data_IF_705141551737
#
_entry.id   IF_705141551737
#
_cell.length_a   1.000
_cell.length_b   1.000
_cell.length_c   1.000
_cell.angle_alpha   90.00
_cell.angle_beta   90.00
_cell.angle_gamma   90.00
#
_symmetry.space_group_name_H-M   'P 1'
#
loop_
_entity.id
_entity.type
_entity.pdbx_description
1 polymer ?
#
# COMPACT_ATOMS: atom_id res chain seq x y z
N UNK A 1 -12.93 5.59 4.74
CA UNK A 1 -12.23 5.06 3.73
C UNK A 1 -12.38 3.64 3.30
N UNK A 2 -12.59 3.50 2.02
CA UNK A 2 -12.71 2.22 1.28
C UNK A 2 -11.64 0.87 1.99
N UNK A 3 -10.33 1.33 1.87
CA UNK A 3 -9.64 0.57 2.28
C UNK A 3 -10.00 -0.34 3.73
N UNK A 4 -10.50 0.25 4.49
CA UNK A 4 -11.28 -0.47 5.79
C UNK A 4 -12.03 -2.00 4.95
N UNK A 5 -12.49 -1.99 3.93
CA UNK A 5 -13.31 -3.01 3.02
C UNK A 5 -12.55 -3.80 2.52
N UNK A 6 -11.03 -4.12 2.74
CA UNK A 6 -9.94 -4.96 2.01
C UNK A 6 -10.23 -6.24 2.78
N UNK A 7 -10.23 -6.13 4.10
CA UNK A 7 -10.55 -7.65 4.69
C UNK A 7 -11.65 -8.27 4.02
N UNK A 8 -12.84 -7.68 3.85
CA UNK A 8 -13.95 -8.48 3.17
C UNK A 8 -13.69 -8.96 2.07
N UNK A 9 -12.95 -8.00 0.86
CA UNK A 9 -12.31 -8.31 -0.26
C UNK A 9 -11.36 -9.42 -0.58
N UNK A 10 -11.22 -9.14 0.64
CA UNK A 10 -9.25 -10.61 1.07
C UNK A 10 -10.35 -11.98 1.36
N UNK A 11 -10.92 -12.05 1.74
CA UNK A 11 -11.66 -13.14 2.17
C UNK A 11 -12.46 -13.41 1.23
N UNK A 12 -13.14 -12.79 0.42
CA UNK A 12 -13.89 -13.11 -0.71
C UNK A 12 -12.99 -13.72 -1.99
N UNK A 13 -11.88 -12.96 -2.04
CA UNK A 13 -11.30 -13.57 -3.17
C UNK A 13 -10.75 -14.82 -2.72
N UNK A 14 -10.18 -15.31 -1.18
CA UNK A 14 -9.21 -16.66 -0.95
C UNK A 14 -10.61 -17.29 -1.09
N UNK A 15 -12.39 -17.38 -1.20
CA UNK A 15 -13.00 -17.97 -1.16
C UNK A 15 -13.97 -18.09 -2.40
N UNK A 16 -13.78 -17.53 -3.23
CA UNK A 16 -14.87 -17.47 -4.55
C UNK A 16 -13.65 -17.46 -5.78
N UNK A 17 -12.51 -16.76 -5.37
CA UNK A 17 -11.49 -17.12 -6.63
C UNK A 17 -10.92 -15.84 -7.14
N UNK A 18 -9.58 -15.35 -7.03
CA UNK A 18 -9.10 -13.92 -7.60
C UNK A 18 -8.97 -13.35 -8.80
N UNK A 19 -9.59 -14.33 -9.81
CA UNK A 19 -9.98 -13.97 -11.12
C UNK A 19 -10.65 -12.80 -11.17
N UNK A 20 -11.87 -12.79 -10.57
CA UNK A 20 -13.20 -11.92 -10.55
C UNK A 20 -12.57 -10.07 -10.09
N UNK A 21 -11.85 -10.40 -9.06
CA UNK A 21 -11.31 -9.67 -8.58
C UNK A 21 -10.18 -8.55 -9.24
N UNK A 22 -9.24 -9.33 -9.98
CA UNK A 22 -8.66 -8.64 -10.49
C UNK A 22 -8.95 -8.00 -12.09
N UNK A 23 -10.35 -8.69 -12.48
CA UNK A 23 -11.36 -7.98 -13.94
C UNK A 23 -11.67 -6.75 -13.31
N UNK A 24 -12.49 -6.90 -12.13
CA UNK A 24 -13.61 -6.29 -12.07
C UNK A 24 -12.61 -4.86 -11.19
N UNK A 25 -12.34 -5.25 -10.22
CA UNK A 25 -11.46 -4.34 -9.30
C UNK A 25 -10.75 -3.06 -10.00
N UNK A 26 -10.11 -3.17 -11.64
CA UNK A 26 -9.62 -2.07 -12.57
C UNK A 26 -10.54 -1.26 -13.06
N UNK A 27 -11.50 -2.30 -13.48
CA UNK A 27 -12.79 -2.27 -14.07
C UNK A 27 -13.62 -0.95 -13.75
N UNK A 28 -14.12 -1.09 -12.26
CA UNK A 28 -14.87 -0.21 -11.49
C UNK A 28 -13.81 1.07 -11.11
N UNK A 29 -12.99 0.38 -10.38
CA UNK A 29 -12.00 2.16 -10.10
C UNK A 29 -11.76 2.88 -11.69
N UNK A 30 -10.99 2.28 -12.43
CA UNK A 30 -11.10 3.55 -13.67
C UNK A 30 -12.13 3.97 -14.08
N UNK A 31 -13.17 3.24 -14.00
CA UNK A 31 -14.87 3.74 -14.77
C UNK A 31 -14.79 4.95 -13.75
N UNK A 32 -15.56 4.95 -12.41
CA UNK A 32 -15.50 5.78 -11.78
C UNK A 32 -14.53 6.74 -10.80
N UNK A 33 -13.53 6.32 -11.20
CA UNK A 33 -12.31 7.56 -11.54
C UNK A 33 -12.01 8.84 -12.24
N UNK A 34 -12.26 8.08 -13.40
CA UNK A 34 -12.56 9.28 -14.22
C UNK A 34 -13.22 10.06 -14.76
N UNK A 35 -14.89 9.30 -13.92
CA UNK A 35 -16.03 10.47 -14.18
C UNK A 35 -15.98 11.49 -13.47
N UNK A 36 -14.99 11.75 -12.58
CA UNK A 36 -14.87 12.80 -11.61
C UNK A 36 -14.86 14.16 -11.66
N UNK A 37 -13.92 14.54 -13.25
CA UNK A 37 -14.23 15.66 -13.88
C UNK A 37 -15.72 16.17 -14.75
N UNK A 38 -16.48 15.14 -14.69
CA UNK A 38 -17.85 15.49 -15.58
C UNK A 38 -18.83 15.30 -14.60
N UNK A 39 -18.64 15.16 -12.99
CA UNK A 39 -19.97 14.63 -12.42
C UNK A 39 -20.02 16.70 -12.12
N UNK A 40 -21.50 16.14 -12.24
CA UNK A 40 -22.77 17.17 -12.31
C UNK A 40 -23.25 18.14 -10.69
N UNK A 41 -22.86 17.22 -9.75
CA UNK A 41 -22.91 17.84 -8.63
C UNK A 41 -21.83 16.68 -7.70
N UNK A 42 -21.87 17.82 -6.71
CA UNK A 42 -20.66 17.02 -5.37
C UNK A 42 -21.16 15.70 -4.85
N UNK A 43 -22.14 15.53 -4.59
CA UNK A 43 -23.12 14.08 -4.25
C UNK A 43 -22.72 12.86 -5.26
N UNK A 44 -22.88 13.08 -6.51
CA UNK A 44 -22.12 12.40 -7.82
C UNK A 44 -20.88 11.87 -7.34
N UNK A 45 -19.65 13.24 -6.89
CA UNK A 45 -18.37 12.89 -7.00
C UNK A 45 -18.26 12.00 -6.09
N UNK A 46 -18.76 12.47 -4.63
CA UNK A 46 -18.80 11.33 -3.61
C UNK A 46 -19.03 10.10 -3.93
N UNK A 47 -20.16 9.50 -4.57
CA UNK A 47 -20.46 8.41 -5.21
C UNK A 47 -19.78 7.67 -5.68
N UNK A 48 -19.39 8.54 -6.85
CA UNK A 48 -17.85 8.06 -7.89
C UNK A 48 -16.59 8.14 -7.36
N UNK A 49 -16.27 8.69 -5.95
CA UNK A 49 -15.25 8.52 -4.97
C UNK A 49 -15.21 6.90 -4.61
N UNK A 50 -15.92 6.63 -3.52
CA UNK A 50 -16.70 5.68 -2.80
C UNK A 50 -16.47 4.43 -3.92
N UNK A 51 -17.16 4.49 -5.04
CA UNK A 51 -17.39 3.50 -5.91
C UNK A 51 -16.14 2.88 -6.49
N UNK A 52 -15.47 4.09 -6.72
CA UNK A 52 -13.58 3.65 -7.70
C UNK A 52 -12.88 3.55 -6.58
N UNK A 53 -12.62 3.94 -5.48
CA UNK A 53 -12.00 3.53 -4.51
C UNK A 53 -12.36 1.79 -3.82
N UNK A 54 -13.48 1.64 -3.88
CA UNK A 54 -14.41 0.25 -3.33
C UNK A 54 -13.14 -0.41 -4.84
N UNK A 55 -13.08 0.08 -5.94
CA UNK A 55 -12.65 -1.00 -6.68
C UNK A 55 -11.32 -1.47 -6.62
N UNK A 56 -10.31 -0.29 -6.06
CA UNK A 56 -9.09 -0.06 -5.65
C UNK A 56 -8.74 -0.99 -4.59
N UNK A 57 -10.04 -1.03 -3.45
CA UNK A 57 -9.74 -1.69 -2.76
C UNK A 57 -9.79 -3.18 -2.83
N UNK A 58 -10.84 -3.55 -3.50
CA UNK A 58 -11.21 -5.21 -3.96
C UNK A 58 -9.59 -5.33 -5.22
N UNK A 59 -8.79 -4.70 -5.32
CA UNK A 59 -7.75 -5.84 -6.42
C UNK A 59 -6.63 -5.76 -5.45
N UNK A 60 -6.17 -4.68 -4.51
CA UNK A 60 -4.65 -4.89 -3.45
C UNK A 60 -4.50 -5.98 -3.07
N UNK A 61 -6.03 -6.61 -2.26
CA UNK A 61 -5.73 -8.57 -1.65
C UNK A 61 -5.49 -9.26 -2.58
N UNK A 62 -5.78 -9.44 -4.11
CA UNK A 62 -5.32 -10.36 -4.70
C UNK A 62 -4.49 -10.59 -5.58
N UNK A 63 -3.83 -8.92 -5.65
CA UNK A 63 -2.98 -8.89 -6.19
C UNK A 63 -1.43 -9.61 -5.55
N UNK A 64 -1.36 -9.05 -4.42
CA UNK A 64 -0.60 -9.58 -3.70
C UNK A 64 -0.56 -10.89 -3.19
N UNK A 65 -1.68 -11.49 -2.93
CA UNK A 65 -1.94 -13.02 -3.38
C UNK A 65 -1.34 -13.74 -4.14
N UNK A 66 -1.33 -13.37 -5.50
CA UNK A 66 -0.58 -13.68 -6.96
C UNK A 66 0.54 -13.72 -6.64
N UNK A 67 1.15 -12.43 -5.95
CA UNK A 67 2.60 -12.68 -5.85
C UNK A 67 3.32 -13.57 -4.55
N UNK A 68 2.49 -13.86 -3.89
CA UNK A 68 2.90 -14.94 -2.77
C UNK A 68 2.85 -16.21 -3.70
N UNK A 69 1.73 -16.40 -4.07
CA UNK A 69 1.46 -17.33 -4.82
C UNK A 69 2.66 -18.16 -6.12
N UNK A 70 2.57 -17.18 -6.86
CA UNK A 70 3.64 -17.16 -7.83
C UNK A 70 5.07 -17.44 -7.49
N UNK A 71 5.36 -16.62 -6.71
CA UNK A 71 6.40 -16.26 -6.55
C UNK A 71 7.52 -16.70 -5.91
N UNK A 72 7.15 -18.56 -5.66
CA UNK A 72 8.16 -19.10 -5.86
C UNK A 72 9.27 -19.45 -4.23
N UNK A 73 10.35 -19.22 -4.26
CA UNK A 73 11.43 -19.00 -3.33
C UNK A 73 11.47 -17.44 -3.29
N UNK A 74 11.37 -16.39 -4.20
CA UNK A 74 11.81 -15.24 -4.42
C UNK A 74 10.32 -14.21 -3.91
N UNK A 75 9.74 -14.89 -2.91
CA UNK A 75 8.09 -14.15 -2.52
C UNK A 75 8.04 -12.91 -2.03
N UNK A 76 9.01 -12.45 -1.19
CA UNK A 76 9.61 -11.27 -0.90
C UNK A 76 9.67 -10.56 -2.07
N UNK A 77 10.56 -10.58 -3.55
CA UNK A 77 10.80 -9.90 -4.56
C UNK A 77 9.57 -9.87 -5.45
N UNK A 78 8.65 -10.76 -5.59
CA UNK A 78 7.29 -11.12 -6.10
C UNK A 78 6.47 -10.18 -5.64
N UNK A 79 6.12 -9.58 -4.35
CA UNK A 79 5.50 -8.77 -3.50
C UNK A 79 5.91 -7.12 -4.46
N UNK A 80 7.60 -7.05 -4.20
CA UNK A 80 8.19 -5.98 -4.49
C UNK A 80 7.69 -5.88 -6.10
N UNK A 81 7.67 -6.45 -7.08
CA UNK A 81 7.47 -6.59 -8.43
C UNK A 81 5.85 -5.79 -8.50
N UNK A 82 4.83 -6.46 -8.16
CA UNK A 82 3.35 -5.69 -7.68
C UNK A 82 3.45 -4.35 -7.10
N UNK A 83 4.37 -4.29 -5.90
CA UNK A 83 4.26 -2.89 -5.75
C UNK A 83 5.04 -1.91 -6.27
N UNK A 84 6.23 -2.24 -6.65
CA UNK A 84 6.70 -1.11 -7.97
C UNK A 84 5.64 -1.27 -8.83
N UNK A 85 5.01 -2.35 -9.71
CA UNK A 85 4.36 -2.28 -10.89
C UNK A 85 3.39 -0.95 -10.38
N UNK A 86 2.84 -0.70 -9.37
CA UNK A 86 1.52 0.04 -8.59
C UNK A 86 2.19 1.44 -8.40
N UNK A 87 3.76 1.29 -8.19
CA UNK A 87 4.33 2.71 -7.64
C UNK A 87 4.59 3.35 -9.30
N UNK A 88 4.50 3.07 -10.19
CA UNK A 88 4.31 3.38 -12.21
C UNK A 88 3.34 3.76 -12.12
N UNK A 89 2.40 2.96 -12.14
CA UNK A 89 0.67 2.91 -12.16
C UNK A 89 0.51 4.85 -11.66
N UNK A 90 0.70 4.88 -10.06
CA UNK A 90 0.27 5.87 -9.49
C UNK A 90 1.45 7.36 -10.03
N UNK A 91 2.29 6.77 -10.35
CA UNK A 91 3.09 7.77 -10.96
C UNK A 91 3.19 8.53 -12.34
N UNK A 92 3.09 7.56 -13.32
CA UNK A 92 2.18 7.84 -14.67
C UNK A 92 1.27 8.20 -14.36
N UNK A 93 0.21 7.79 -14.24
CA UNK A 93 -1.34 7.91 -13.74
C UNK A 93 -1.87 9.03 -13.25
N UNK A 94 -1.04 10.28 -12.42
CA UNK A 94 -0.87 11.22 -12.00
C UNK A 94 -0.47 12.26 -12.98
N UNK A 95 0.37 11.95 -13.61
CA UNK A 95 1.06 12.85 -15.15
C UNK A 95 0.12 12.49 -15.94
N UNK A 96 -0.36 11.37 -16.22
CA UNK A 96 -1.46 11.68 -17.54
C UNK A 96 -2.82 12.20 -17.36
N UNK A 97 -3.53 12.03 -15.83
CA UNK A 97 -4.48 12.94 -15.97
C UNK A 97 -4.25 14.30 -15.93
N UNK A 98 -3.54 14.79 -15.59
CA UNK A 98 -3.09 16.16 -15.26
C UNK A 98 -3.01 16.76 -17.11
N UNK A 99 -1.88 15.37 -17.92
CA UNK A 99 -1.72 16.03 -19.27
C UNK A 99 -3.14 16.23 -20.33
N UNK A 100 -4.02 15.55 -19.51
CA UNK A 100 -5.52 15.02 -20.10
C UNK A 100 -6.06 16.51 -19.87
N UNK A 101 -6.30 17.27 -18.81
CA UNK A 101 -6.86 17.95 -17.95
C UNK A 101 -6.29 19.45 -18.78
N UNK A 102 -4.86 19.57 -18.90
CA UNK A 102 -4.04 20.72 -19.82
C UNK A 102 -4.74 20.51 -21.20
N UNK A 103 -4.45 19.50 -21.07
CA UNK A 103 -4.66 19.63 -22.83
C UNK A 103 -5.58 19.82 -23.78
N UNK A 104 -6.82 18.52 -22.94
CA UNK A 104 -8.46 18.62 -23.61
C UNK A 104 -9.20 19.08 -22.91
N UNK A 105 -8.94 19.99 -21.55
CA UNK A 105 -10.05 20.25 -20.55
C UNK A 105 -10.46 18.89 -19.41
N UNK A 106 -11.55 19.81 -18.73
CA UNK A 106 -11.53 18.82 -17.67
C UNK A 106 -13.05 17.48 -18.24
N UNK A 107 -13.86 18.01 -19.35
CA UNK A 107 -14.77 17.43 -19.40
C UNK A 107 -14.34 16.00 -20.21
N UNK A 108 -12.89 16.12 -20.72
CA UNK A 108 -12.34 14.71 -20.95
C UNK A 108 -11.59 13.95 -19.69
N UNK A 109 -12.06 14.28 -18.97
CA UNK A 109 -10.89 13.57 -17.70
C UNK A 109 -11.94 11.82 -17.83
N UNK A 110 -13.11 11.15 -18.76
CA UNK A 110 -13.24 9.80 -19.16
C UNK A 110 -12.38 8.92 -19.39
N UNK A 111 -11.48 9.84 -20.37
CA UNK A 111 -10.41 8.99 -21.08
C UNK A 111 -9.51 8.52 -20.31
N UNK A 112 -9.27 9.16 -19.15
CA UNK A 112 -8.71 8.14 -18.13
C UNK A 112 -9.01 7.00 -17.72
N UNK A 113 -9.77 6.02 -18.17
CA UNK A 113 -10.48 5.23 -17.95
C UNK A 113 -9.79 4.20 -18.72
N UNK A 114 -9.25 4.51 -19.76
CA UNK A 114 -9.15 3.78 -21.33
C UNK A 114 -8.19 2.79 -20.31
N UNK A 115 -6.71 2.98 -19.89
CA UNK A 115 -5.49 2.16 -19.21
C UNK A 115 -6.00 1.18 -18.54
N UNK A 116 -7.68 1.71 -17.58
CA UNK A 116 -7.78 0.47 -17.13
C UNK A 116 -8.85 -1.04 -17.33
N UNK A 117 -9.89 0.08 -18.96
CA UNK A 117 -10.53 -1.07 -19.71
C UNK A 117 -9.63 -1.80 -20.18
N UNK A 118 -8.34 -1.61 -20.62
CA UNK A 118 -7.49 -2.10 -21.25
C UNK A 118 -6.60 -3.39 -20.17
N UNK A 119 -6.79 -2.98 -19.07
CA UNK A 119 -6.13 -3.72 -17.58
C UNK A 119 -7.20 -4.63 -17.66
N UNK A 120 -8.43 -4.34 -17.28
CA UNK A 120 -9.58 -5.46 -16.63
C UNK A 120 -9.81 -6.33 -18.47
N UNK A 121 -9.56 -6.10 -19.83
CA UNK A 121 -9.88 -6.91 -20.89
C UNK A 121 -8.75 -7.91 -20.81
N UNK A 122 -7.22 -7.37 -20.74
CA UNK A 122 -6.14 -8.32 -20.31
C UNK A 122 -6.39 -9.13 -19.69
N UNK A 123 -7.03 -8.95 -18.42
CA UNK A 123 -7.38 -9.54 -17.33
C UNK A 123 -7.53 -10.77 -17.26
N UNK A 124 -9.06 -10.76 -18.66
CA UNK A 124 -10.23 -11.24 -18.85
C UNK A 124 -9.18 -12.96 -19.27
N UNK A 125 -7.92 -12.61 -19.83
CA UNK A 125 -7.29 -13.77 -20.61
C UNK A 125 -6.31 -14.14 -19.45
N UNK A 126 -5.21 -13.49 -18.82
CA UNK A 126 -4.36 -13.79 -18.19
C UNK A 126 -4.65 -14.34 -16.37
N UNK A 127 -5.63 -13.62 -16.06
CA UNK A 127 -5.87 -13.36 -14.40
C UNK A 127 -6.31 -15.02 -14.07
N UNK A 128 -5.25 -15.43 -13.40
CA UNK A 128 -5.32 -17.22 -12.99
C UNK A 128 -6.74 -17.60 -12.40
N UNK A 129 -7.34 -18.28 -12.89
CA UNK A 129 -8.78 -18.73 -12.30
C UNK A 129 -8.59 -19.82 -10.95
N UNK A 130 -7.91 -19.47 -9.78
CA UNK A 130 -7.31 -19.97 -8.59
C UNK A 130 -8.50 -19.66 -7.10
N UNK A 131 -8.96 -20.05 -6.60
CA UNK A 131 -9.40 -20.07 -5.68
C UNK A 131 -8.24 -20.77 -4.28
N UNK A 132 -7.84 -19.64 -3.54
CA UNK A 132 -6.99 -19.68 -2.37
C UNK A 132 -7.24 -20.98 -1.21
N UNK A 133 -8.62 -20.73 -0.75
CA UNK A 133 -9.11 -21.35 0.28
C UNK A 133 -9.76 -22.62 -0.51
N UNK A 134 -8.65 -24.18 0.42
CA UNK A 134 -9.45 -25.31 0.14
C UNK A 134 -10.70 -25.42 0.53
N UNK A 135 -11.59 -26.61 -0.21
CA UNK A 135 -12.47 -26.97 0.11
C UNK A 135 -13.54 -26.62 1.64
N UNK A 136 -12.78 -27.34 2.53
CA UNK A 136 -13.00 -27.47 3.97
C UNK A 136 -12.88 -25.93 4.31
N UNK A 137 -12.05 -24.93 3.98
CA UNK A 137 -11.98 -23.47 4.62
C UNK A 137 -12.85 -22.76 3.69
N UNK A 138 -13.41 -23.49 2.30
CA UNK A 138 -14.50 -22.10 1.97
C UNK A 138 -16.11 -22.30 2.53
N UNK A 139 -16.28 -23.05 2.88
CA UNK A 139 -17.23 -22.96 4.17
C UNK A 139 -17.54 -22.73 5.22
N UNK A 140 -16.23 -22.15 5.48
CA UNK A 140 -15.98 -21.69 6.91
C UNK A 140 -16.32 -19.65 7.77
N UNK A 141 -16.94 -19.29 7.88
CA UNK A 141 -16.95 -18.14 7.59
C UNK A 141 -16.27 -16.91 8.36
N UNK A 142 -15.73 -15.96 7.98
CA UNK A 142 -14.31 -15.18 8.32
C UNK A 142 -14.51 -15.47 9.33
N UNK A 143 -14.89 -14.89 10.86
CA UNK A 143 -14.57 -15.33 12.32
C UNK A 143 -14.07 -17.10 12.82
N UNK A 144 -14.58 -17.59 11.61
CA UNK A 144 -14.51 -18.89 12.30
C UNK A 144 -12.72 -19.16 11.76
N UNK A 145 -12.58 -18.84 10.28
CA UNK A 145 -11.01 -18.35 9.82
C UNK A 145 -10.23 -17.53 10.95
N UNK A 146 -10.54 -16.69 11.19
CA UNK A 146 -9.48 -15.91 12.56
C UNK A 146 -9.48 -17.00 14.05
N UNK A 147 -10.15 -17.35 14.20
CA UNK A 147 -10.86 -17.94 15.39
C UNK A 147 -9.89 -19.33 15.59
N UNK A 148 -9.55 -20.23 14.07
CA UNK A 148 -8.82 -20.72 13.94
C UNK A 148 -7.05 -21.03 14.09
N UNK A 149 -6.59 -19.68 13.81
CA UNK A 149 -5.36 -19.53 13.77
C UNK A 149 -5.06 -19.46 15.65
N UNK A 150 -3.75 -19.71 15.50
CA UNK A 150 -2.79 -20.00 17.07
C UNK A 150 -2.65 -18.55 17.87
N UNK A 151 -3.35 -18.33 18.91
CA UNK A 151 -2.96 -17.10 19.76
C UNK A 151 -1.41 -16.14 19.33
N UNK A 152 -0.45 -16.84 19.55
CA UNK A 152 0.73 -16.11 19.28
C UNK A 152 0.65 -15.56 18.13
N UNK A 153 0.04 -16.23 16.86
CA UNK A 153 -0.19 -15.61 15.55
C UNK A 153 -0.95 -14.11 15.09
N UNK A 154 -2.01 -14.42 16.05
CA UNK A 154 -2.67 -13.65 16.19
C UNK A 154 -2.25 -12.27 16.38
N UNK A 155 -1.09 -12.27 17.65
CA UNK A 155 -0.69 -10.82 17.97
C UNK A 155 0.65 -10.53 17.25
N UNK A 156 1.04 -11.46 16.61
CA UNK A 156 2.19 -10.91 15.38
C UNK A 156 1.40 -10.45 14.80
N UNK A 157 0.31 -10.97 14.16
CA UNK A 157 -0.83 -9.94 13.04
C UNK A 157 -1.50 -8.44 12.89
N UNK A 158 -1.44 -8.40 14.39
CA UNK A 158 -1.36 -7.09 15.36
C UNK A 158 -0.64 -6.47 15.40
N UNK A 159 0.50 -7.05 15.52
CA UNK A 159 1.73 -5.96 15.44
C UNK A 159 1.85 -5.63 14.03
N UNK A 160 1.92 -6.46 13.05
CA UNK A 160 2.23 -6.31 11.86
C UNK A 160 1.32 -4.95 11.06
N UNK A 161 0.18 -5.30 11.66
CA UNK A 161 -1.13 -4.41 11.12
C UNK A 161 -0.54 -2.78 11.76
N UNK A 162 0.20 -2.92 13.29
CA UNK A 162 0.07 -1.56 13.78
C UNK A 162 1.42 -0.88 12.90
N UNK A 163 2.04 -2.16 12.45
CA UNK A 163 3.53 -1.73 12.20
C UNK A 163 3.47 -0.68 10.59
N UNK A 164 2.57 -1.50 9.74
CA UNK A 164 2.06 -0.64 8.49
C UNK A 164 1.11 -0.11 8.74
N UNK A 165 0.24 0.45 9.99
CA UNK A 165 -0.20 1.78 10.36
C UNK A 165 0.50 2.49 10.27
N UNK A 166 1.44 2.76 11.44
CA UNK A 166 2.20 3.43 11.23
C UNK A 166 3.39 4.04 10.06
N UNK A 167 3.51 3.13 9.34
CA UNK A 167 4.24 3.42 7.94
C UNK A 167 3.35 4.43 7.10
N UNK A 168 2.12 3.88 7.40
CA UNK A 168 0.52 4.42 6.28
C UNK A 168 0.64 5.98 7.17
N UNK A 169 0.38 6.49 8.29
CA UNK A 169 0.38 7.08 8.82
C UNK A 169 1.61 8.62 8.47
N UNK A 170 2.84 7.60 8.06
CA UNK A 170 3.80 9.55 8.29
C UNK A 170 3.81 9.07 6.73
N UNK A 171 3.36 7.83 5.58
CA UNK A 171 2.86 8.32 4.06
C UNK A 171 1.73 9.22 4.03
N UNK A 172 0.51 9.08 4.70
CA UNK A 172 -0.51 9.93 4.10
C UNK A 172 -0.24 11.43 4.01
N UNK A 173 0.63 11.38 5.62
CA UNK A 173 0.96 12.61 6.04
C UNK A 173 2.07 13.66 5.12
N UNK A 174 2.92 12.94 4.57
CA UNK A 174 4.14 13.50 3.63
C UNK A 174 3.00 13.79 2.18
N UNK A 175 2.66 12.95 1.74
CA UNK A 175 1.88 12.83 0.41
C UNK A 175 0.49 14.20 1.15
N UNK A 176 0.19 14.39 1.84
CA UNK A 176 -0.82 15.59 2.10
C UNK A 176 -0.14 16.82 2.03
N UNK A 177 0.59 16.88 3.05
CA UNK A 177 1.63 18.52 3.58
C UNK A 177 2.58 18.68 2.46
N UNK A 178 3.30 17.91 1.88
CA UNK A 178 4.62 18.17 1.42
C UNK A 178 4.50 18.93 0.35
N UNK A 179 2.60 18.57 -0.67
CA UNK A 179 2.91 19.54 -2.08
C UNK A 179 2.39 21.04 -1.36
N UNK A 180 1.57 21.11 -0.30
CA UNK A 180 1.63 22.38 0.00
C UNK A 180 2.61 23.30 0.63
N UNK A 181 3.76 22.52 1.36
CA UNK A 181 5.02 22.80 1.48
C UNK A 181 5.97 23.52 0.79
N UNK A 182 6.16 22.36 -0.50
CA UNK A 182 7.07 22.70 -1.47
C UNK A 182 6.07 24.05 -2.43
N UNK A 183 5.19 24.00 -2.83
CA UNK A 183 4.28 25.30 -3.67
C UNK A 183 4.45 26.48 -2.82
N UNK A 184 3.95 26.07 -1.31
CA UNK A 184 4.82 27.65 -0.33
C UNK A 184 5.96 28.12 -0.75
N UNK A 185 6.77 27.10 -0.91
CA UNK A 185 8.10 27.71 -0.84
C UNK A 185 8.45 28.24 -2.36
N UNK A 186 7.62 28.45 -3.14
CA UNK A 186 7.81 28.64 -4.79
C UNK A 186 8.03 27.55 -5.86
N UNK A 187 8.16 26.30 -5.32
CA UNK A 187 7.71 25.54 -6.80
C UNK A 187 6.65 25.61 -7.38
N UNK A 188 6.44 25.35 -8.71
CA UNK A 188 5.85 25.42 -9.69
C UNK A 188 5.19 23.90 -9.18
N UNK A 189 3.57 23.78 -9.21
CA UNK A 189 2.77 22.43 -8.97
C UNK A 189 3.38 21.28 -10.04
N UNK A 190 4.04 21.64 -11.48
CA UNK A 190 4.05 20.25 -12.17
C UNK A 190 5.78 19.98 -11.93
N UNK A 191 6.34 20.62 -11.37
CA UNK A 191 7.65 20.73 -10.92
C UNK A 191 7.16 19.64 -9.60
N UNK A 192 7.07 20.20 -8.34
CA UNK A 192 6.56 19.21 -7.80
C UNK A 192 5.70 17.84 -7.66
N UNK A 193 4.86 18.18 -8.89
CA UNK A 193 4.52 16.97 -9.59
C UNK A 193 5.65 15.67 -10.40
N UNK A 194 6.74 16.11 -10.60
CA UNK A 194 8.13 15.35 -10.96
C UNK A 194 8.94 14.97 -9.72
N UNK A 195 8.79 15.80 -8.69
CA UNK A 195 9.38 15.49 -7.67
C UNK A 195 8.79 14.23 -6.28
N UNK A 196 7.36 14.41 -6.70
CA UNK A 196 6.46 13.26 -6.73
C UNK A 196 6.65 11.93 -6.64
N UNK A 197 6.31 12.25 -8.53
CA UNK A 197 6.70 10.79 -9.11
C UNK A 197 7.88 10.57 -8.69
N UNK A 198 9.03 10.98 -8.41
CA UNK A 198 10.68 10.35 -7.84
C UNK A 198 10.05 9.89 -6.54
N UNK A 199 9.41 10.45 -5.75
CA UNK A 199 9.33 10.01 -4.38
C UNK A 199 8.88 8.64 -4.52
N UNK A 200 7.48 8.31 -5.31
CA UNK A 200 7.03 7.17 -5.91
C UNK A 200 8.00 5.84 -6.01
N UNK A 201 8.58 6.32 -6.99
CA UNK A 201 9.43 5.67 -7.99
C UNK A 201 11.04 5.02 -7.14
N UNK A 202 11.43 6.19 -6.66
CA UNK A 202 12.71 5.81 -5.71
C UNK A 202 12.42 4.65 -4.71
N UNK A 203 10.85 5.32 -4.23
CA UNK A 203 10.59 4.67 -3.07
C UNK A 203 10.05 2.73 -3.35
N UNK A 204 9.72 2.71 -4.77
CA UNK A 204 9.38 1.59 -5.52
C UNK A 204 10.51 0.83 -5.51
N UNK A 205 11.57 1.43 -6.09
CA UNK A 205 12.67 0.88 -6.45
C UNK A 205 13.33 0.13 -5.22
N UNK A 206 13.42 1.24 -4.14
CA UNK A 206 13.91 0.38 -2.88
C UNK A 206 12.70 -0.63 -2.39
N UNK A 207 11.81 -0.78 -2.14
CA UNK A 207 11.12 -2.24 -2.58
C UNK A 207 11.40 -3.35 -3.23
N UNK A 208 12.05 -3.06 -4.61
CA UNK A 208 12.64 -4.07 -5.23
C UNK A 208 13.84 -4.49 -4.46
N UNK A 209 14.57 -3.65 -3.58
CA UNK A 209 15.97 -3.75 -3.47
C UNK A 209 15.44 -4.42 -1.78
N UNK A 210 14.72 -4.04 -0.89
CA UNK A 210 14.64 -4.66 0.02
C UNK A 210 13.83 -6.30 0.11
N UNK A 211 12.63 -5.99 -0.95
CA UNK A 211 12.41 -7.36 -1.30
C UNK A 211 13.13 -8.61 -1.56
N UNK A 212 14.02 -8.20 -2.60
CA UNK A 212 15.18 -9.15 -2.81
C UNK A 212 16.06 -9.39 -1.24
N UNK A 213 16.88 -8.27 -0.40
CA UNK A 213 17.50 -8.82 0.30
C UNK A 213 16.59 -9.62 1.42
N UNK A 214 15.30 -9.10 1.50
CA UNK A 214 14.26 -9.61 2.88
C UNK A 214 14.15 -11.23 2.28
N UNK A 215 14.52 -12.08 0.90
CA UNK A 215 14.51 -13.25 0.68
C UNK A 215 15.90 -14.23 1.02
N UNK A 216 16.53 -13.13 0.87
CA UNK A 216 18.25 -13.44 1.48
C UNK A 216 18.57 -13.81 2.72
N UNK A 217 17.76 -12.84 3.23
CA UNK A 217 18.59 -12.36 5.10
C UNK A 217 17.28 -13.09 5.80
N UNK A 218 16.70 -13.33 5.52
CA UNK A 218 15.18 -14.61 5.65
C UNK A 218 15.02 -13.44 7.31
N UNK A 219 15.61 -12.41 8.07
CA UNK A 219 15.02 -11.84 8.96
C UNK A 219 14.33 -10.51 8.67
N UNK A 220 13.27 -10.45 7.96
CA UNK A 220 12.45 -9.28 7.50
C UNK A 220 12.28 -8.21 8.42
N UNK A 221 11.11 -8.33 9.39
CA UNK A 221 11.55 -7.99 10.71
C UNK A 221 12.13 -6.65 10.93
N UNK A 222 14.34 -7.15 10.87
CA UNK A 222 14.88 -6.34 10.84
C UNK A 222 15.39 -5.66 9.95
N UNK A 223 14.83 -5.85 8.68
CA UNK A 223 14.77 -5.10 7.41
C UNK A 223 14.50 -3.76 7.17
N UNK A 224 12.32 -4.18 7.70
CA UNK A 224 11.88 -3.53 7.99
C UNK A 224 12.29 -2.16 9.40
N UNK A 225 13.00 -2.76 10.10
CA UNK A 225 13.34 -2.10 11.45
C UNK A 225 14.57 -0.82 10.85
N UNK A 226 15.34 -1.62 9.81
CA UNK A 226 16.37 -0.85 9.26
C UNK A 226 15.87 0.41 8.55
N UNK A 227 14.70 -0.02 7.79
CA UNK A 227 14.13 1.53 6.69
C UNK A 227 13.77 2.07 7.06
N UNK A 228 12.80 1.68 8.60
CA UNK A 228 11.91 2.45 9.29
C UNK A 228 13.24 3.67 10.04
N UNK A 229 14.07 3.28 10.30
CA UNK A 229 15.03 3.91 10.78
C UNK A 229 15.92 4.88 10.51
N UNK A 230 15.93 4.46 9.48
CA UNK A 230 16.65 5.68 8.24
C UNK A 230 15.22 6.57 7.91
N UNK A 231 14.11 6.31 7.95
CA UNK A 231 13.11 7.10 7.24
C UNK A 231 13.42 8.08 8.23
N UNK A 232 13.51 8.20 9.94
CA UNK A 232 13.00 8.54 10.52
C UNK A 232 13.75 10.18 10.65
N UNK A 233 14.98 10.47 10.87
CA UNK A 233 15.86 11.33 10.69
C UNK A 233 16.04 12.36 8.84
N UNK A 234 15.77 11.28 7.69
CA UNK A 234 15.22 12.20 6.77
C UNK A 234 14.14 12.97 7.23
N UNK A 235 12.67 12.57 7.24
CA UNK A 235 11.53 13.39 7.47
C UNK A 235 11.85 14.30 8.27
N UNK A 236 12.09 13.94 9.50
CA UNK A 236 12.58 14.94 10.78
C UNK A 236 13.36 16.24 10.24
N UNK A 237 14.42 16.24 9.51
CA UNK A 237 15.55 17.35 9.30
C UNK A 237 15.36 17.84 8.03
N UNK A 238 14.60 17.63 7.19
CA UNK A 238 13.70 18.05 5.67
C UNK A 238 13.13 19.27 5.76
N UNK A 239 12.94 20.02 6.93
CA UNK A 239 12.62 21.42 7.25
C UNK A 239 14.34 22.18 7.53
N UNK A 240 14.90 21.44 8.15
CA UNK A 240 16.10 21.80 8.70
C UNK A 240 17.20 22.48 7.78
N UNK A 241 17.57 22.21 6.66
CA UNK A 241 17.87 22.20 5.19
C UNK A 241 17.47 23.17 4.34
N UNK A 242 18.86 23.64 3.50
CA UNK A 242 18.13 24.46 2.37
C UNK A 242 17.00 23.51 1.14
N UNK A 243 16.11 24.15 0.50
CA UNK A 243 15.20 23.72 -0.53
C UNK A 243 15.38 23.02 -1.24
N UNK A 244 16.57 22.95 -2.17
CA UNK A 244 17.21 21.49 -2.66
C UNK A 244 17.74 20.41 -2.09
N UNK A 245 18.25 20.47 -1.18
CA UNK A 245 18.47 19.46 0.07
C UNK A 245 16.90 18.68 0.71
N UNK A 246 16.09 19.53 1.10
CA UNK A 246 14.53 19.19 1.82
C UNK A 246 13.74 18.30 0.15
N UNK A 247 14.09 18.95 -1.01
CA UNK A 247 13.51 17.47 -1.72
C UNK A 247 14.23 16.38 -2.32
N UNK A 248 15.95 16.39 -1.99
CA UNK A 248 16.76 15.17 -1.87
C UNK A 248 16.32 13.98 -0.44
N UNK A 249 15.76 15.15 0.49
CA UNK A 249 15.54 14.04 1.76
C UNK A 249 14.04 13.76 1.72
N UNK A 250 13.14 14.89 0.91
CA UNK A 250 11.83 14.03 0.43
C UNK A 250 11.68 12.58 -0.31
N UNK A 251 12.54 12.51 -1.29
CA UNK A 251 12.68 11.55 -2.37
C UNK A 251 13.50 10.57 -1.70
N UNK A 252 14.41 10.34 -1.33
CA UNK A 252 15.01 9.18 0.10
C UNK A 252 14.20 9.02 1.26
N UNK A 253 13.25 9.71 1.89
CA UNK A 253 12.18 9.15 2.20
C UNK A 253 11.38 8.35 2.29
N UNK A 254 10.71 8.97 0.51
CA UNK A 254 10.61 7.52 -0.34
C UNK A 254 10.49 6.41 -0.41
N UNK A 255 12.14 6.53 -0.30
CA UNK A 255 13.27 5.08 -0.71
C UNK A 255 12.50 4.34 0.72
N UNK A 256 13.07 4.77 1.61
CA UNK A 256 12.70 4.08 3.01
C UNK A 256 11.46 3.45 3.46
N UNK A 257 10.28 4.53 3.21
CA UNK A 257 8.87 4.34 3.29
C UNK A 257 8.21 3.59 2.94
N UNK A 258 8.34 3.53 1.53
CA UNK A 258 7.95 2.82 0.57
C UNK A 258 8.17 1.38 0.67
N UNK A 259 9.60 1.11 0.49
CA UNK A 259 10.09 -0.04 0.50
C UNK A 259 9.43 -0.93 1.36
N UNK A 260 8.64 -0.44 2.44
CA UNK A 260 8.34 -1.84 3.60
C UNK A 260 7.38 -2.33 3.70
N UNK A 261 6.82 -2.07 2.78
CA UNK A 261 5.31 -2.28 2.31
C UNK A 261 4.74 -3.80 2.02
N UNK A 262 5.95 -4.25 1.10
CA UNK A 262 5.86 -5.64 0.13
C UNK A 262 6.29 -6.42 1.17
N UNK A 263 7.56 -6.53 2.53
CA UNK A 263 7.87 -6.87 3.55
C UNK A 263 7.25 -6.99 4.71
N UNK A 264 6.17 -6.07 4.93
CA UNK A 264 5.03 -6.20 5.96
C UNK A 264 4.06 -6.92 5.29
N UNK A 265 3.51 -6.85 4.10
CA UNK A 265 2.71 -7.78 3.30
C UNK A 265 2.87 -9.37 3.41
N UNK A 266 4.40 -9.77 3.38
CA UNK A 266 4.85 -10.64 3.03
C UNK A 266 5.20 -10.96 4.72
N UNK A 267 5.12 -10.77 5.27
CA UNK A 267 5.38 -11.08 7.17
C UNK A 267 3.65 -11.84 7.45
N UNK A 268 2.78 -10.70 6.68
CA UNK A 268 0.88 -10.85 7.42
C UNK A 268 0.62 -12.48 6.25
N UNK A 269 1.54 -12.54 5.11
CA UNK A 269 1.16 -13.85 4.49
C UNK A 269 1.75 -15.21 4.92
N UNK A 270 2.88 -14.92 5.36
CA UNK A 270 3.47 -16.13 6.44
C UNK A 270 2.99 -16.45 7.43
N UNK A 271 2.05 -15.59 8.35
CA UNK A 271 1.71 -15.91 9.65
C UNK A 271 -0.19 -16.45 8.94
N UNK A 272 -0.66 -15.91 7.65
CA UNK A 272 -1.50 -17.07 7.38
C UNK A 272 -1.87 -17.49 6.13
N UNK A 273 -1.43 -18.38 5.55
CA UNK A 273 -0.65 -19.37 4.11
C UNK A 273 -1.74 -19.56 3.51
N UNK A 274 -2.67 -19.94 4.22
CA UNK A 274 -4.11 -20.64 3.32
C UNK A 274 -5.71 -19.34 3.67
N UNK A 275 -4.82 -18.06 3.96
CA UNK A 275 -6.13 -17.19 3.27
C UNK A 275 -4.95 -15.87 2.90
N UNK A 276 -4.36 -15.65 2.14
CA UNK A 276 -3.26 -15.40 1.44
C UNK A 276 -3.72 -13.95 1.15
N UNK A 277 -4.54 -13.81 0.61
CA UNK A 277 -5.58 -12.74 0.02
C UNK A 277 -5.74 -11.83 1.46
N UNK A 278 -6.84 -12.64 2.26
CA UNK A 278 -7.31 -11.74 3.11
C UNK A 278 -5.76 -11.36 4.73
N UNK A 279 -4.83 -12.20 4.37
CA UNK A 279 -3.57 -11.64 5.04
C UNK A 279 -2.98 -10.63 5.04
N UNK A 280 -2.56 -10.43 3.58
CA UNK A 280 -2.62 -9.29 2.85
C UNK A 280 -3.33 -7.61 2.63
N UNK A 281 -4.99 -8.01 2.75
CA UNK A 281 -5.42 -7.51 3.03
C UNK A 281 -5.68 -6.21 4.64
N UNK A 282 -4.99 -6.97 5.72
CA UNK A 282 -5.08 -6.80 6.65
C UNK A 282 -3.40 -5.28 6.77
N UNK A 283 -2.63 -6.45 6.67
CA UNK A 283 -1.22 -5.32 5.88
C UNK A 283 -1.01 -3.81 5.37
N UNK A 284 -2.28 -3.98 4.48
CA UNK A 284 -2.67 -2.96 3.30
C UNK A 284 -3.56 -2.13 3.86
N UNK A 285 -4.51 -2.71 3.84
CA UNK A 285 -5.89 -1.95 3.88
C UNK A 285 -6.52 -1.60 5.04
N UNK A 286 -6.19 -2.42 6.09
CA UNK A 286 -6.91 -2.59 7.17
C UNK A 286 -5.83 -1.16 8.44
N UNK A 287 -4.51 -1.71 7.53
CA UNK A 287 -4.07 -0.61 8.20
C UNK A 287 -3.78 0.65 7.84
N UNK A 288 -4.35 1.03 6.42
CA UNK A 288 -4.41 2.24 5.78
C UNK A 288 -6.08 2.72 6.04
N UNK A 289 -6.88 2.14 5.85
CA UNK A 289 -8.17 2.90 6.02
C UNK A 289 -8.14 3.06 7.37
N UNK A 290 -7.27 2.16 8.71
CA UNK A 290 -6.88 3.22 10.04
C UNK A 290 -6.42 4.36 10.34
N UNK A 291 -5.22 4.62 8.81
CA UNK A 291 -4.37 5.82 9.12
C UNK A 291 -5.22 6.65 8.34
N UNK A 292 -6.02 6.45 6.95
CA UNK A 292 -6.69 7.73 6.72
C UNK A 292 -7.97 8.22 7.94
N UNK A 293 -8.46 7.48 8.29
CA UNK A 293 -8.98 8.02 9.61
C UNK A 293 -8.81 8.45 10.32
N UNK A 294 -7.26 8.53 10.81
CA UNK A 294 -6.66 8.69 11.91
C UNK A 294 -5.97 9.84 11.57
N UNK A 295 -5.70 10.27 10.46
CA UNK A 295 -5.07 11.88 9.83
C UNK A 295 -5.86 12.43 9.22
N UNK A 296 -7.49 12.26 9.43
CA UNK A 296 -8.62 13.55 10.05
C UNK A 296 -8.00 14.48 11.12
N UNK A 297 -8.09 13.52 11.71
CA UNK A 297 -7.06 14.36 12.98
C UNK A 297 -5.95 15.03 13.13
N UNK A 298 -5.14 14.31 12.58
CA UNK A 298 -4.02 15.02 12.45
C UNK A 298 -3.60 16.26 11.25
N UNK A 299 -4.93 16.32 10.51
CA UNK A 299 -5.33 17.27 9.77
C UNK A 299 -5.55 18.46 10.70
N UNK A 300 -7.09 18.13 11.79
CA UNK A 300 -7.38 19.44 13.00
C UNK A 300 -6.33 19.67 13.59
N UNK A 301 -4.79 18.57 13.96
CA UNK A 301 -4.03 18.91 14.56
C UNK A 301 -2.85 20.04 13.76
N UNK A 302 -2.74 20.06 12.71
CA UNK A 302 -1.99 21.01 11.84
C UNK A 302 -2.58 22.04 11.48
N UNK A 303 -3.79 22.52 11.60
CA UNK A 303 -4.58 23.37 11.44
C UNK A 303 -3.98 24.69 12.94
N UNK A 304 -4.34 23.65 13.96
CA UNK A 304 -3.53 24.63 15.45
C UNK A 304 -1.88 24.73 15.20
N UNK A 305 -1.40 23.77 14.96
CA UNK A 305 0.01 23.90 15.19
C UNK A 305 1.35 24.05 14.09
N UNK A 306 0.41 23.67 13.11
CA UNK A 306 1.14 24.16 11.18
C UNK A 306 1.62 22.79 10.98
N UNK A 307 1.19 22.41 9.83
CA UNK A 307 1.78 21.35 8.95
C UNK A 307 3.23 21.20 9.11
N UNK A 308 4.07 21.75 9.13
CA UNK A 308 5.54 21.92 9.63
C UNK A 308 5.95 21.07 11.30
N UNK A 309 4.92 21.23 11.95
CA UNK A 309 5.21 20.78 13.26
C UNK A 309 4.71 19.31 13.07
N UNK A 310 3.55 19.53 12.51
CA UNK A 310 3.03 17.76 12.28
C UNK A 310 3.67 17.04 11.69
N UNK A 311 4.63 17.25 10.61
CA UNK A 311 5.54 16.25 9.25
C UNK A 311 6.78 15.92 10.81
N UNK A 312 7.20 17.26 11.17
CA UNK A 312 8.19 16.37 12.25
C UNK A 312 7.67 15.47 13.20
N UNK A 313 7.10 15.58 13.57
CA UNK A 313 6.74 14.67 14.79
C UNK A 313 5.66 13.82 14.50
N UNK A 314 5.36 13.53 13.20
CA UNK A 314 4.64 12.25 12.70
C UNK A 314 5.90 11.15 12.57
N UNK A 315 7.05 11.58 12.83
CA UNK A 315 8.16 10.24 13.35
C UNK A 315 8.07 10.09 14.31
N UNK A 316 7.48 10.03 15.06
CA UNK A 316 7.05 9.21 16.38
C UNK A 316 6.24 7.72 15.56
N UNK A 317 5.27 7.54 14.73
CA UNK A 317 5.24 6.55 14.48
C UNK A 317 5.45 5.49 13.82
N UNK A 318 6.51 5.38 13.05
CA UNK A 318 8.09 4.78 12.58
C UNK A 318 8.77 4.47 13.72
N UNK A 319 9.24 5.21 14.37
CA UNK A 319 9.93 5.28 15.90
C UNK A 319 8.75 3.93 17.14
N UNK A 320 7.75 4.50 17.28
CA UNK A 320 7.31 3.10 17.55
C UNK A 320 7.26 1.70 17.09
N UNK A 321 6.78 1.49 15.60
CA UNK A 321 6.99 0.33 15.09
C UNK A 321 8.18 -0.16 15.56
N UNK A 322 9.46 0.17 15.26
CA UNK A 322 10.94 0.11 15.20
C UNK A 322 11.01 -0.47 16.63
N UNK A 323 10.30 0.23 17.50
CA UNK A 323 10.22 -0.66 19.17
C UNK A 323 9.36 -1.68 19.12
N UNK A 324 8.83 -2.16 18.81
CA UNK A 324 7.57 -3.20 18.51
C UNK A 324 8.23 -4.15 18.44
N UNK A 325 8.38 -3.92 16.71
CA UNK A 325 9.33 -5.07 16.13
C UNK A 325 10.93 -5.65 17.09
N UNK A 326 11.21 -4.95 17.60
CA UNK A 326 12.42 -5.07 18.35
C UNK A 326 11.83 -6.12 19.37
N UNK A 327 11.18 -5.46 20.03
CA UNK A 327 10.48 -6.82 20.87
C UNK A 327 10.29 -8.16 20.92
N UNK A 328 9.46 -7.83 19.67
CA UNK A 328 8.25 -9.18 18.94
C UNK A 328 8.74 -8.81 17.42
N UNK A 329 10.29 -9.91 17.55
CA UNK A 329 10.57 -10.28 15.91
C UNK A 329 10.14 -11.08 15.14
N UNK A 330 9.56 -11.03 14.70
CA UNK A 330 8.73 -12.44 13.36
C UNK A 330 10.39 -13.08 13.00
N UNK A 331 10.64 -14.59 14.10
CA UNK A 331 11.46 -15.75 13.62
C UNK A 331 10.27 -16.44 13.02
N UNK A 332 10.43 -16.55 11.67
CA UNK A 332 9.79 -17.59 10.70
C UNK A 332 10.40 -19.30 11.42
N UNK A 333 9.37 -20.00 12.29
CA UNK A 333 9.98 -21.45 12.71
C UNK A 333 10.71 -21.61 11.45
N UNK A 334 11.49 -22.30 12.09
CA UNK A 334 12.93 -23.86 10.73
C UNK A 334 11.57 -24.38 10.44
N UNK A 335 10.81 -24.63 9.01
CA UNK A 335 10.36 -26.05 9.13
C UNK A 335 10.93 -26.90 9.10
N UNK A 336 10.82 -27.65 10.11
CA UNK A 336 11.42 -29.34 10.65
C UNK A 336 10.34 -30.11 10.31
N UNK A 337 9.87 -29.90 8.82
CA UNK A 337 9.33 -31.49 8.03
C UNK A 337 10.78 -31.22 6.77
N UNK A 338 10.98 -32.57 6.54
CA UNK A 338 12.01 -32.93 5.34
C UNK A 338 13.07 -33.29 5.46
N UNK A 339 13.19 -34.25 6.99
CA UNK A 339 14.66 -34.99 7.01
C UNK A 339 14.00 -36.19 8.04
N UNK A 340 13.31 -36.63 7.21
CA UNK A 340 12.25 -38.02 7.89
C UNK A 340 11.81 -38.60 6.65
N UNK A 341 12.22 -39.46 5.41
CA UNK A 341 12.09 -39.99 4.51
C UNK A 341 13.17 -39.40 3.45
N UNK A 342 14.26 -39.98 3.89
CA UNK A 342 14.97 -40.70 2.70
C UNK A 342 15.71 -41.69 3.01
#
# INVERSE_FOLDING_TARGET
SANLSQPVFGFLSDKYGIRYFLILGPLVASVFISLLGIAPAYWVILICLFLGNLGVAAIHPPTAAIANLFGGKRKGLANSLVSFGGALGFSFGSIFIIYIIERFGMMYTPLAAIPGLITAAVMVKFAPDIAVSNTSSRKASFFNRLRKVEKPKIVLLAIIIFVSYCREMMNITLLTFMPLYFTGQGIKLMNFGYIFMAFIIIGGIGGLIAGYYSDKIQKRTVVVQVLLSFSIPLVFTIFLVPLNISIVFFILAGFFTISTLPLCTRLAQDIFPENVSLASSFSIGAAAGSAALTFILVGKIADIVGMITVIKYITIFPLTACLLLFFFPFVKAKSSIIAAKE
#
